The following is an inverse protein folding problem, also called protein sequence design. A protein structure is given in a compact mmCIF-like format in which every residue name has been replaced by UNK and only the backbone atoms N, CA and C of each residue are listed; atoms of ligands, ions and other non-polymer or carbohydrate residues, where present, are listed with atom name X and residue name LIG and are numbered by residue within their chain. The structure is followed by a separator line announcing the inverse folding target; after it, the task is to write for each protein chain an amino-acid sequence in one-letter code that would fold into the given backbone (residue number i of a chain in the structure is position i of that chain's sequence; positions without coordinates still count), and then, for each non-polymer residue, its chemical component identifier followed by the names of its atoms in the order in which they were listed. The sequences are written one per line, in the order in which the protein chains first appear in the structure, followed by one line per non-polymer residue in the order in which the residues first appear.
data_IF_026772738539
#
_entry.id   IF_026772738539
#
_cell.length_a   1.000
_cell.length_b   1.000
_cell.length_c   1.000
_cell.angle_alpha   90.00
_cell.angle_beta   90.00
_cell.angle_gamma   90.00
#
_symmetry.space_group_name_H-M   'P 1'
#
loop_
_entity.id
_entity.type
_entity.pdbx_description
1 polymer ?
#
# COMPACT_ATOMS: atom_id res chain seq x y z
N UNK A 1 13.08 -28.97 1.49
CA UNK A 1 13.14 -27.45 1.25
C UNK A 1 13.16 -27.71 -0.26
N UNK A 2 11.83 -27.47 -0.99
CA UNK A 2 12.33 -27.48 -2.67
C UNK A 2 13.14 -26.41 -2.98
N UNK A 3 13.42 -26.13 -4.51
CA UNK A 3 14.44 -24.59 -4.85
C UNK A 3 13.45 -23.34 -5.18
N UNK A 4 13.91 -22.57 -4.87
CA UNK A 4 12.87 -21.17 -5.32
C UNK A 4 12.33 -21.00 -6.53
N UNK A 5 13.37 -21.43 -7.23
CA UNK A 5 12.66 -21.33 -9.22
C UNK A 5 12.88 -23.06 -9.54
N UNK A 6 11.87 -23.57 -9.49
CA UNK A 6 11.54 -25.11 -9.85
C UNK A 6 11.09 -24.91 -11.10
N UNK A 7 12.07 -25.78 -12.15
CA UNK A 7 11.53 -25.54 -13.29
C UNK A 7 10.55 -26.36 -13.20
N UNK A 8 10.14 -27.29 -13.06
CA UNK A 8 8.80 -28.46 -13.57
C UNK A 8 8.41 -28.50 -11.88
N UNK A 9 7.06 -28.25 -12.35
CA UNK A 9 5.89 -28.17 -11.43
C UNK A 9 5.09 -29.63 -11.66
N UNK A 10 5.48 -30.78 -10.34
CA UNK A 10 4.00 -32.42 -10.98
C UNK A 10 3.06 -31.73 -11.35
N UNK A 11 2.08 -32.25 -12.55
CA UNK A 11 0.74 -31.50 -12.73
C UNK A 11 0.03 -33.50 -12.85
N UNK A 12 -0.95 -33.71 -11.77
CA UNK A 12 -1.11 -35.02 -12.22
C UNK A 12 -2.03 -34.84 -13.62
N UNK A 13 -2.04 -36.25 -13.95
CA UNK A 13 -2.08 -36.45 -15.57
C UNK A 13 -3.52 -36.58 -15.96
N UNK A 14 -4.52 -37.14 -14.89
CA UNK A 14 -6.35 -36.83 -15.00
C UNK A 14 -7.05 -35.63 -14.76
N UNK A 15 -6.12 -34.21 -14.93
CA UNK A 15 -6.43 -32.83 -15.19
C UNK A 15 -6.79 -32.84 -16.38
N UNK A 16 -7.85 -33.37 -16.80
CA UNK A 16 -7.48 -33.30 -19.11
C UNK A 16 -8.41 -31.73 -18.26
N UNK A 17 -8.00 -30.71 -18.25
CA UNK A 17 -8.54 -29.31 -18.50
C UNK A 17 -10.00 -29.21 -17.63
N UNK A 18 -9.91 -29.26 -16.96
CA UNK A 18 -10.88 -28.34 -15.33
C UNK A 18 -10.98 -27.05 -15.84
N UNK A 19 -11.94 -26.48 -16.45
CA UNK A 19 -12.15 -25.02 -16.70
C UNK A 19 -12.08 -24.30 -15.60
N UNK A 20 -10.48 -23.60 -15.36
CA UNK A 20 -10.32 -22.60 -14.32
C UNK A 20 -11.93 -21.92 -13.74
N UNK A 21 -12.47 -22.13 -13.09
CA UNK A 21 -13.50 -21.13 -12.38
C UNK A 21 -13.13 -19.98 -12.18
N UNK A 22 -13.97 -19.19 -12.89
CA UNK A 22 -13.68 -18.06 -13.03
C UNK A 22 -13.92 -17.35 -11.76
N UNK A 23 -13.17 -17.24 -10.68
CA UNK A 23 -13.35 -16.25 -9.68
C UNK A 23 -14.13 -15.29 -9.60
N UNK A 24 -15.06 -14.67 -8.78
CA UNK A 24 -15.39 -13.08 -9.83
C UNK A 24 -14.15 -12.51 -8.71
N UNK A 25 -13.15 -11.58 -9.19
CA UNK A 25 -12.13 -10.77 -8.92
C UNK A 25 -12.82 -10.04 -7.30
N UNK A 26 -12.76 -10.36 -6.80
CA UNK A 26 -12.90 -9.90 -4.87
C UNK A 26 -12.30 -8.31 -4.82
N UNK A 27 -12.27 -7.29 -4.30
CA UNK A 27 -11.49 -6.12 -4.19
C UNK A 27 -10.22 -6.55 -3.57
N UNK A 28 -8.82 -6.76 -4.15
CA UNK A 28 -7.54 -7.20 -3.35
C UNK A 28 -7.74 -6.03 -2.98
N UNK A 29 -7.21 -5.89 -1.54
CA UNK A 29 -6.12 -5.06 -0.48
C UNK A 29 -5.02 -5.84 -0.74
N UNK A 30 -4.11 -4.42 -1.34
CA UNK A 30 -2.79 -4.72 -1.28
C UNK A 30 -2.21 -4.29 -0.31
N UNK A 31 -1.39 -5.72 0.66
CA UNK A 31 -0.54 -5.27 1.72
C UNK A 31 1.22 -4.79 1.15
N UNK A 32 1.83 -4.13 1.22
CA UNK A 32 3.05 -3.62 1.20
C UNK A 32 3.65 -3.26 2.20
N UNK A 33 5.07 -3.70 1.92
CA UNK A 33 6.43 -2.52 2.93
C UNK A 33 6.50 -1.13 1.69
N UNK A 34 6.08 0.06 3.12
CA UNK A 34 6.37 1.50 2.47
C UNK A 34 6.78 2.48 3.29
N UNK A 35 8.16 2.84 2.62
CA UNK A 35 8.83 3.68 3.49
C UNK A 35 8.10 5.16 3.57
N UNK A 36 7.74 6.06 4.88
CA UNK A 36 7.39 7.27 4.73
C UNK A 36 8.17 8.55 4.10
N UNK A 37 7.52 9.09 3.18
CA UNK A 37 8.51 9.72 2.19
C UNK A 37 8.83 11.40 2.87
N UNK A 38 8.47 11.66 3.93
CA UNK A 38 8.54 13.02 4.64
C UNK A 38 8.89 13.05 6.29
N UNK A 39 8.95 13.31 6.87
CA UNK A 39 8.88 13.67 8.45
C UNK A 39 7.59 13.98 9.04
N UNK A 40 6.69 12.86 9.66
CA UNK A 40 4.83 13.01 9.54
C UNK A 40 4.89 12.71 11.24
N UNK A 41 3.95 13.60 11.65
CA UNK A 41 3.41 13.85 13.05
C UNK A 41 2.19 12.68 12.72
N UNK A 42 1.85 11.87 14.23
CA UNK A 42 0.45 11.61 14.21
C UNK A 42 -0.35 12.65 15.20
N UNK A 43 -1.47 13.10 14.29
CA UNK A 43 -2.47 13.74 14.82
C UNK A 43 -3.15 13.86 16.65
N UNK A 44 -2.91 12.07 16.96
CA UNK A 44 -3.39 11.85 18.20
C UNK A 44 -2.52 11.83 19.41
N UNK A 45 -1.55 10.93 18.84
CA UNK A 45 -0.10 10.99 19.91
C UNK A 45 0.94 11.24 19.90
N UNK A 46 1.20 12.70 18.76
CA UNK A 46 2.47 13.13 18.58
C UNK A 46 3.27 12.43 18.35
N UNK A 47 3.72 11.63 17.97
CA UNK A 47 4.10 10.35 17.57
C UNK A 47 5.16 11.02 15.94
N UNK A 48 6.37 11.08 16.15
CA UNK A 48 7.25 11.70 14.93
C UNK A 48 7.25 10.31 14.00
N UNK A 49 6.76 10.27 12.82
CA UNK A 49 7.65 9.22 12.25
C UNK A 49 8.74 10.02 10.83
N UNK A 50 9.86 9.39 11.28
CA UNK A 50 11.37 9.89 9.99
C UNK A 50 10.87 9.75 8.76
N UNK A 51 11.62 10.31 7.86
CA UNK A 51 11.35 9.87 6.35
C UNK A 51 12.47 8.73 6.38
N UNK A 52 11.55 7.83 5.80
CA UNK A 52 12.71 6.49 5.33
C UNK A 52 12.42 5.66 6.02
N UNK A 53 11.15 5.59 7.60
CA UNK A 53 10.69 5.10 7.97
C UNK A 53 10.00 3.87 7.72
N UNK A 54 10.21 2.13 7.63
CA UNK A 54 9.84 1.22 7.03
C UNK A 54 8.72 0.32 7.58
N UNK A 55 7.65 0.72 6.80
CA UNK A 55 5.57 0.35 7.38
C UNK A 55 5.44 -0.68 6.79
N UNK A 56 4.15 -1.45 7.64
CA UNK A 56 3.31 -2.30 6.82
C UNK A 56 2.43 -1.03 6.62
N UNK A 57 2.05 -1.22 5.18
CA UNK A 57 0.72 -0.10 4.73
C UNK A 57 0.15 -0.98 3.81
N UNK A 58 -1.24 -0.60 3.20
CA UNK A 58 -2.28 -0.76 2.79
C UNK A 58 -2.29 -0.12 1.68
N UNK A 59 -2.65 -0.22 0.01
CA UNK A 59 -2.19 0.11 -0.77
C UNK A 59 -3.65 0.23 -1.52
N UNK A 60 -4.75 1.08 -1.95
CA UNK A 60 -5.69 1.48 -2.43
C UNK A 60 -5.75 2.15 -3.35
N UNK A 61 -6.68 1.95 -4.88
CA UNK A 61 -6.10 3.23 -6.00
C UNK A 61 -7.50 3.50 -5.71
N UNK A 62 -7.57 5.08 -5.57
CA UNK A 62 -8.64 5.83 -5.46
C UNK A 62 -9.51 6.12 -6.78
N UNK A 63 -10.85 5.11 -7.42
CA UNK A 63 -11.52 5.19 -8.46
C UNK A 63 -11.66 6.65 -8.89
N UNK A 64 -12.29 7.67 -8.38
CA UNK A 64 -13.02 8.89 -8.35
C UNK A 64 -12.12 9.73 -8.72
N UNK A 65 -10.10 9.45 -9.03
CA UNK A 65 -9.38 10.37 -9.23
C UNK A 65 -8.40 10.02 -9.68
N UNK A 66 -8.37 10.36 -11.34
CA UNK A 66 -6.81 10.00 -11.97
C UNK A 66 -6.59 11.71 -12.28
N UNK A 67 -5.22 11.56 -12.94
CA UNK A 67 -4.17 12.95 -13.17
C UNK A 67 -4.08 12.61 -14.14
N UNK A 68 -4.62 13.22 -15.65
CA UNK A 68 -3.85 12.63 -16.82
C UNK A 68 -3.71 11.42 -17.00
N UNK A 69 -4.34 10.51 -16.59
CA UNK A 69 -4.50 9.05 -16.79
C UNK A 69 -3.78 8.19 -16.00
N UNK A 70 -2.96 8.98 -14.88
CA UNK A 70 -2.22 8.14 -14.09
C UNK A 70 -3.04 7.81 -12.45
N UNK A 71 -2.67 6.94 -12.02
CA UNK A 71 -3.52 6.77 -10.67
C UNK A 71 -3.22 7.33 -9.49
N UNK A 72 -4.42 7.57 -8.67
CA UNK A 72 -3.99 8.38 -7.42
C UNK A 72 -4.01 6.90 -6.67
N UNK A 73 -2.91 6.51 -5.73
CA UNK A 73 -3.10 5.78 -4.38
C UNK A 73 -2.97 6.49 -3.08
N UNK A 74 -3.94 5.90 -2.56
CA UNK A 74 -3.65 6.10 -1.09
C UNK A 74 -3.05 4.87 0.06
N UNK A 75 -2.16 5.21 1.20
CA UNK A 75 -2.07 4.61 1.57
C UNK A 75 -2.48 4.65 2.87
N UNK A 76 -2.71 3.05 3.36
CA UNK A 76 -3.57 2.91 5.17
C UNK A 76 -2.52 2.62 6.12
N UNK A 77 -1.56 3.22 6.60
CA UNK A 77 -1.22 2.64 7.86
C UNK A 77 -1.13 2.96 9.17
N UNK A 78 -0.67 2.10 9.75
CA UNK A 78 -1.11 2.10 11.65
C UNK A 78 -0.08 2.93 12.02
N UNK A 79 -0.39 4.13 13.41
CA UNK A 79 0.95 4.30 13.98
C UNK A 79 0.86 3.38 15.17
N UNK A 80 2.75 3.19 15.14
CA UNK A 80 3.27 2.18 16.43
C UNK A 80 2.60 2.32 17.82
N UNK A 81 2.50 3.60 18.27
CA UNK A 81 2.24 3.74 19.36
C UNK A 81 0.67 4.19 20.10
N UNK A 82 -0.02 4.33 18.93
CA UNK A 82 -1.95 4.73 19.48
C UNK A 82 -2.53 3.29 18.65
N UNK A 83 -1.72 3.05 17.53
CA UNK A 83 -2.03 2.09 16.87
C UNK A 83 -3.38 2.35 15.64
N UNK A 84 -3.82 4.01 15.90
CA UNK A 84 -4.80 4.34 14.83
C UNK A 84 -4.51 4.46 13.58
N UNK A 85 -5.58 3.89 12.98
CA UNK A 85 -5.01 4.69 11.32
C UNK A 85 -4.67 6.20 10.78
N UNK A 86 -3.35 5.62 9.73
CA UNK A 86 -3.25 7.62 8.79
C UNK A 86 -3.36 6.91 7.99
N UNK A 87 -3.80 7.69 7.10
CA UNK A 87 -3.78 7.79 5.15
C UNK A 87 -2.88 9.43 4.65
N UNK A 88 -2.09 8.57 3.90
CA UNK A 88 -1.20 9.46 2.75
C UNK A 88 -1.82 9.24 1.15
N UNK A 89 -2.11 10.35 0.26
CA UNK A 89 -2.57 10.29 -1.23
C UNK A 89 -0.81 10.43 -2.05
N UNK A 90 -0.81 10.16 -3.02
CA UNK A 90 0.00 10.15 -3.76
C UNK A 90 -0.77 11.73 -5.09
N UNK A 91 0.12 12.64 -4.93
CA UNK A 91 -0.23 13.69 -5.69
C UNK A 91 0.73 14.25 -6.89
N UNK A 92 0.52 13.49 -8.41
CA UNK A 92 1.25 13.23 -9.60
C UNK A 92 1.90 15.15 -10.01
N UNK A 93 0.86 15.74 -9.89
CA UNK A 93 0.87 17.01 -9.87
C UNK A 93 2.40 17.85 -9.39
N UNK A 94 2.46 17.57 -8.56
CA UNK A 94 3.50 17.87 -7.57
C UNK A 94 4.22 16.88 -7.09
N UNK A 95 4.44 15.57 -7.49
CA UNK A 95 5.45 14.99 -7.04
C UNK A 95 5.49 14.68 -5.84
N UNK A 96 4.67 14.83 -4.93
CA UNK A 96 4.53 14.97 -3.64
C UNK A 96 3.62 13.60 -2.97
N UNK A 97 3.53 13.47 -1.84
CA UNK A 97 2.39 12.60 -1.14
C UNK A 97 1.75 14.11 -0.41
N UNK A 98 0.69 14.29 -0.24
CA UNK A 98 -0.52 14.99 0.67
C UNK A 98 -0.62 14.41 2.09
N UNK A 99 -0.79 13.93 3.26
CA UNK A 99 -1.72 14.06 4.24
C UNK A 99 -2.81 14.41 4.05
N UNK A 100 -3.87 12.89 4.67
CA UNK A 100 -5.01 12.78 4.30
C UNK A 100 -6.04 12.90 5.73
N UNK A 101 -5.86 11.79 6.30
CA UNK A 101 -5.93 11.23 7.93
C UNK A 101 -4.84 11.07 8.86
N UNK A 102 -5.28 11.88 9.98
CA UNK A 102 -4.48 11.32 11.37
C UNK A 102 -2.63 11.87 10.78
N UNK A 103 -2.55 12.74 9.98
CA UNK A 103 -1.28 12.51 9.40
C UNK A 103 -1.12 14.23 8.89
N UNK A 104 -0.05 14.52 9.86
CA UNK A 104 0.27 16.23 9.75
C UNK A 104 1.38 16.18 9.06
N UNK A 105 2.33 16.77 7.97
CA UNK A 105 3.62 17.12 7.20
C UNK A 105 4.67 17.81 8.42
N UNK A 106 5.74 17.75 8.75
CA UNK A 106 6.37 18.51 9.44
C UNK A 106 7.25 18.86 8.30
N UNK A 107 7.19 20.29 8.39
CA UNK A 107 8.11 21.08 7.42
C UNK A 107 9.23 21.53 8.37
N UNK A 108 10.30 20.72 8.72
CA UNK A 108 11.77 20.62 9.28
C UNK A 108 11.93 22.55 8.07
N UNK A 109 12.34 23.37 8.80
CA UNK A 109 12.99 24.86 8.61
C UNK A 109 14.38 24.13 8.62
#
# INVERSE_FOLDING_TARGET
MSERKNFNKYKKVDVQYQKKMYIKPQKKIFQIRFMIPYDTCCLFCKNKFFKGTKINAIKEKIKKENYIGVQIFRFYFKCMNCNKGMTMKTDPKSFFYLPEINCKKICSF
#
